data_IF_253533882470
#
_entry.id   IF_253533882470
#
_cell.length_a   1.000
_cell.length_b   1.000
_cell.length_c   1.000
_cell.angle_alpha   90.00
_cell.angle_beta   90.00
_cell.angle_gamma   90.00
#
_symmetry.space_group_name_H-M   'P 1'
#
loop_
_entity.id
_entity.type
_entity.pdbx_description
1 polymer ?
#
# COMPACT_ATOMS: atom_id res chain seq x y z
N UNK A 1 20.73 50.47 34.69
CA UNK A 1 21.05 49.23 36.06
C UNK A 1 19.34 48.69 35.49
N UNK A 2 20.08 47.50 34.91
CA UNK A 2 20.03 45.89 35.28
C UNK A 2 19.02 45.61 35.23
N UNK A 3 18.74 44.58 34.30
CA UNK A 3 17.85 43.65 34.07
C UNK A 3 18.70 42.23 34.46
N UNK A 4 18.78 41.78 35.78
CA UNK A 4 18.98 40.88 36.23
C UNK A 4 18.67 39.77 35.08
N UNK A 5 19.48 38.69 34.11
CA UNK A 5 19.09 37.72 33.51
C UNK A 5 19.17 36.56 34.87
N UNK A 6 18.03 36.35 34.74
CA UNK A 6 18.16 34.45 35.63
C UNK A 6 18.55 33.89 34.85
N UNK A 7 20.02 33.06 35.06
CA UNK A 7 20.13 32.05 34.02
C UNK A 7 19.45 30.91 34.29
N UNK A 8 19.06 29.97 33.52
CA UNK A 8 18.35 29.05 33.76
C UNK A 8 19.45 27.88 34.47
N UNK A 9 18.38 27.79 34.88
CA UNK A 9 19.86 25.76 36.72
C UNK A 9 20.11 25.18 35.66
N UNK A 10 21.33 24.72 35.87
CA UNK A 10 22.22 23.75 34.82
C UNK A 10 21.23 22.51 35.24
N UNK A 11 21.00 22.09 33.87
CA UNK A 11 20.43 20.44 34.10
C UNK A 11 21.60 19.30 34.66
N UNK A 12 20.84 19.14 35.60
CA UNK A 12 21.64 17.52 37.08
C UNK A 12 21.82 16.64 35.50
N UNK A 13 23.15 16.22 35.62
CA UNK A 13 23.73 14.84 35.24
C UNK A 13 22.80 14.14 34.95
N UNK A 14 22.12 13.48 35.18
CA UNK A 14 20.79 12.62 35.52
C UNK A 14 20.13 12.90 34.62
N UNK A 15 19.31 14.27 34.54
CA UNK A 15 18.33 14.93 33.34
C UNK A 15 19.44 15.37 32.20
N UNK A 16 20.64 15.22 31.96
CA UNK A 16 21.01 15.02 30.76
C UNK A 16 21.20 14.03 30.33
N UNK A 17 21.38 12.65 30.72
CA UNK A 17 21.45 11.40 30.60
C UNK A 17 20.28 10.76 30.51
N UNK A 18 18.96 11.39 31.29
CA UNK A 18 17.53 10.90 30.62
C UNK A 18 17.69 11.57 28.97
N UNK A 19 17.69 12.70 28.83
CA UNK A 19 17.44 13.60 27.82
C UNK A 19 18.01 12.79 26.47
N UNK A 20 19.55 12.03 26.65
CA UNK A 20 20.25 11.39 26.08
C UNK A 20 19.94 9.82 25.42
N UNK A 21 18.88 9.21 26.70
CA UNK A 21 18.41 8.57 26.18
C UNK A 21 16.96 8.37 25.54
N UNK A 22 16.55 9.90 25.84
CA UNK A 22 15.16 9.91 25.25
C UNK A 22 15.12 10.44 23.82
N UNK A 23 16.84 10.92 23.44
CA UNK A 23 17.36 11.37 22.17
C UNK A 23 17.60 9.73 21.54
N UNK A 24 17.73 8.78 21.96
CA UNK A 24 18.74 7.55 21.53
C UNK A 24 16.51 6.67 21.34
N UNK A 25 16.04 6.62 21.58
CA UNK A 25 14.85 6.11 21.23
C UNK A 25 14.40 7.05 20.38
N UNK A 26 14.11 8.48 20.26
CA UNK A 26 13.58 8.92 19.47
C UNK A 26 14.54 8.73 17.84
N UNK A 27 15.81 8.49 18.08
CA UNK A 27 16.24 8.46 16.58
C UNK A 27 16.12 7.10 16.46
N UNK A 28 15.98 5.79 16.68
CA UNK A 28 15.32 4.48 16.96
C UNK A 28 14.13 4.61 15.82
N UNK A 29 13.38 5.05 17.00
CA UNK A 29 11.88 5.36 16.09
C UNK A 29 11.32 5.73 15.15
N UNK A 30 12.18 6.81 14.85
CA UNK A 30 12.50 7.51 13.37
C UNK A 30 12.93 6.81 12.35
N UNK A 31 14.16 6.14 12.62
CA UNK A 31 14.96 5.81 11.61
C UNK A 31 13.55 4.47 11.32
N UNK A 32 12.95 4.15 12.02
CA UNK A 32 12.55 2.66 12.13
C UNK A 32 10.98 2.72 10.96
N UNK A 33 10.49 3.80 11.21
CA UNK A 33 9.44 4.37 10.66
C UNK A 33 9.49 5.36 9.27
N UNK A 34 10.65 5.91 9.11
CA UNK A 34 11.41 6.33 8.09
C UNK A 34 11.68 4.70 7.00
N UNK A 35 12.14 4.01 7.93
CA UNK A 35 12.31 2.40 6.85
C UNK A 35 11.04 1.53 6.87
N UNK A 36 10.04 2.20 7.06
CA UNK A 36 8.95 1.80 7.23
C UNK A 36 8.22 1.25 5.86
N UNK A 37 8.56 2.22 4.71
CA UNK A 37 8.09 1.87 3.37
C UNK A 37 9.39 1.32 2.63
N UNK A 38 10.04 0.80 2.99
CA UNK A 38 11.21 -0.13 2.94
C UNK A 38 11.02 -1.52 3.41
N UNK A 39 10.48 -1.38 4.22
CA UNK A 39 9.96 -2.54 5.59
C UNK A 39 8.13 -3.31 5.06
N UNK A 40 7.36 -2.54 4.35
CA UNK A 40 6.65 -2.83 3.49
C UNK A 40 7.29 -3.35 2.25
N UNK A 41 7.71 -2.54 1.52
CA UNK A 41 8.16 -3.18 0.67
C UNK A 41 8.57 -4.61 0.56
N UNK A 42 9.91 -4.80 1.47
CA UNK A 42 10.03 -6.12 2.12
C UNK A 42 9.11 -7.55 2.42
N UNK A 43 7.96 -6.74 2.94
CA UNK A 43 6.65 -7.45 3.66
C UNK A 43 6.54 -8.11 2.39
N UNK A 44 5.66 -7.24 1.39
CA UNK A 44 5.39 -7.52 0.15
C UNK A 44 6.08 -8.57 -0.61
N UNK A 45 7.31 -8.72 -0.51
CA UNK A 45 8.00 -9.00 -1.45
C UNK A 45 7.98 -10.45 -0.50
N UNK A 46 7.74 -11.05 0.47
CA UNK A 46 8.00 -12.19 1.12
C UNK A 46 6.62 -12.74 1.30
N UNK A 47 5.70 -12.24 0.43
CA UNK A 47 4.55 -12.66 -0.06
C UNK A 47 4.77 -13.19 -1.63
N UNK A 48 4.65 -14.60 -2.13
CA UNK A 48 4.96 -15.11 -3.17
C UNK A 48 3.88 -14.28 -4.70
N UNK A 49 2.18 -14.48 -3.77
CA UNK A 49 1.15 -14.01 -4.72
C UNK A 49 1.40 -12.71 -4.99
N UNK A 50 1.65 -11.41 -3.46
CA UNK A 50 1.86 -10.28 -3.95
C UNK A 50 3.12 -9.64 -4.63
N UNK A 51 4.52 -10.48 -4.78
CA UNK A 51 5.44 -10.13 -5.10
C UNK A 51 4.99 -10.00 -6.80
N UNK A 52 4.72 -11.59 -6.83
CA UNK A 52 4.24 -11.55 -8.02
C UNK A 52 3.37 -10.53 -9.44
N UNK A 53 2.28 -10.32 -8.68
CA UNK A 53 1.13 -9.08 -8.87
C UNK A 53 2.65 -7.58 -8.82
N UNK A 54 3.00 -7.29 -7.95
CA UNK A 54 4.08 -6.36 -7.86
C UNK A 54 4.75 -5.90 -9.02
N UNK A 55 5.39 -7.29 -9.42
CA UNK A 55 6.46 -7.49 -10.45
C UNK A 55 5.98 -7.21 -11.74
N UNK A 56 4.98 -7.99 -12.02
CA UNK A 56 4.37 -7.51 -13.29
C UNK A 56 3.65 -6.73 -13.24
N UNK A 57 2.80 -5.82 -12.43
CA UNK A 57 1.64 -5.06 -12.89
C UNK A 57 2.96 -3.40 -12.67
N UNK A 58 4.05 -3.64 -11.45
CA UNK A 58 4.59 -2.31 -11.26
C UNK A 58 6.12 -1.94 -11.64
N UNK A 59 6.84 -2.92 -10.53
CA UNK A 59 8.64 -3.17 -11.07
C UNK A 59 9.24 -3.18 -11.84
N UNK A 60 8.59 -4.47 -12.55
CA UNK A 60 9.66 -5.13 -14.02
C UNK A 60 10.13 -4.22 -14.71
N UNK A 61 11.42 -4.42 -15.00
CA UNK A 61 11.79 -3.85 -15.92
C UNK A 61 11.51 -4.26 -17.95
N UNK A 62 12.35 -3.17 -18.12
CA UNK A 62 11.82 -3.66 -19.77
C UNK A 62 13.37 -4.77 -20.24
N UNK A 63 13.61 -5.49 -20.79
CA UNK A 63 14.81 -6.01 -20.95
C UNK A 63 15.34 -5.18 -22.22
N UNK A 64 16.38 -5.06 -21.95
CA UNK A 64 17.61 -4.52 -22.71
C UNK A 64 17.33 -5.22 -24.53
N UNK A 65 17.32 -6.66 -24.37
CA UNK A 65 17.86 -7.19 -25.26
C UNK A 65 15.84 -8.13 -25.98
N UNK A 66 15.13 -7.22 -25.14
CA UNK A 66 14.01 -7.75 -26.05
C UNK A 66 12.86 -6.89 -26.02
N UNK A 67 13.05 -6.80 -27.74
CA UNK A 67 11.81 -5.33 -27.85
C UNK A 67 10.71 -6.37 -27.51
N UNK A 68 9.91 -7.40 -28.06
CA UNK A 68 8.67 -7.63 -27.26
C UNK A 68 8.25 -7.92 -26.32
N UNK A 69 8.82 -7.29 -25.12
CA UNK A 69 8.62 -7.14 -23.82
C UNK A 69 8.97 -5.99 -23.47
N UNK A 70 8.06 -5.32 -22.87
CA UNK A 70 7.96 -3.85 -22.25
C UNK A 70 7.87 -3.65 -20.51
N UNK A 71 8.36 -4.97 -19.83
CA UNK A 71 8.53 -4.50 -18.46
C UNK A 71 7.21 -4.89 -17.69
N UNK A 72 6.89 -4.00 -16.40
CA UNK A 72 5.76 -3.98 -15.94
C UNK A 72 4.59 -3.43 -16.78
N UNK A 73 3.56 -3.30 -16.32
CA UNK A 73 2.14 -2.86 -16.92
C UNK A 73 2.55 -1.07 -17.32
N UNK A 74 2.97 -0.65 -15.79
CA UNK A 74 3.64 0.57 -15.75
C UNK A 74 4.33 1.01 -16.40
N UNK A 75 5.71 0.22 -16.84
CA UNK A 75 6.54 0.72 -17.82
C UNK A 75 5.83 0.29 -19.17
N UNK A 76 5.38 -0.50 -19.48
CA UNK A 76 4.44 -0.58 -21.09
C UNK A 76 4.30 0.61 -20.50
N UNK A 77 2.75 1.17 -19.71
CA UNK A 77 2.37 2.51 -20.38
C UNK A 77 3.52 3.69 -20.01
N UNK A 78 4.52 3.75 -19.36
CA UNK A 78 5.65 4.68 -19.18
C UNK A 78 6.22 5.00 -21.39
N UNK A 79 6.28 3.96 -21.40
CA UNK A 79 7.36 3.51 -22.42
C UNK A 79 6.62 3.79 -24.04
N UNK A 80 5.50 3.27 -23.98
CA UNK A 80 4.48 3.39 -25.12
C UNK A 80 3.71 4.25 -25.50
N UNK A 81 4.18 5.30 -25.97
CA UNK A 81 2.90 6.41 -26.61
C UNK A 81 1.92 5.98 -27.12
N UNK A 82 1.78 5.00 -27.83
CA UNK A 82 0.43 4.24 -28.54
C UNK A 82 -0.55 3.96 -27.14
N UNK A 83 0.10 3.00 -26.58
CA UNK A 83 -0.69 2.71 -25.26
C UNK A 83 -1.18 3.70 -24.22
N UNK A 84 -0.60 4.85 -24.22
CA UNK A 84 -0.84 5.91 -23.37
C UNK A 84 -2.34 6.37 -24.07
N UNK A 85 -1.90 6.67 -25.29
CA UNK A 85 -2.82 7.27 -25.94
C UNK A 85 -4.06 6.59 -26.03
N UNK A 86 -4.25 5.01 -26.18
CA UNK A 86 -5.52 3.99 -26.28
C UNK A 86 -5.81 4.15 -24.65
N UNK A 87 -5.36 4.10 -23.63
CA UNK A 87 -5.71 4.07 -22.45
C UNK A 87 -6.30 5.79 -22.08
N UNK A 88 -5.86 7.25 -22.47
CA UNK A 88 -6.36 8.04 -22.47
C UNK A 88 -7.88 8.23 -22.87
N UNK A 89 -7.87 7.65 -24.05
CA UNK A 89 -9.13 7.57 -24.93
C UNK A 89 -10.42 6.81 -24.37
N UNK A 90 -10.06 5.49 -24.01
CA UNK A 90 -11.09 4.46 -23.06
C UNK A 90 -11.06 4.99 -21.67
N UNK A 91 -10.86 6.06 -21.04
CA UNK A 91 -10.45 6.52 -19.59
C UNK A 91 -11.70 7.50 -19.96
N UNK A 92 -11.71 8.76 -20.82
CA UNK A 92 -12.43 9.51 -21.48
C UNK A 92 -13.76 8.95 -22.01
N UNK A 93 -13.87 8.47 -22.79
CA UNK A 93 -15.11 7.22 -23.08
C UNK A 93 -15.81 6.39 -21.82
N UNK A 94 -14.56 6.13 -20.74
CA UNK A 94 -15.40 5.54 -19.55
C UNK A 94 -16.20 6.62 -18.99
N UNK A 95 -15.10 7.42 -18.73
CA UNK A 95 -15.99 8.86 -17.65
C UNK A 95 -17.23 9.37 -18.66
N UNK A 96 -17.17 9.54 -19.88
CA UNK A 96 -18.76 9.68 -20.72
C UNK A 96 -19.68 8.82 -20.25
N UNK A 97 -19.60 7.70 -20.20
CA UNK A 97 -20.73 6.77 -20.05
C UNK A 97 -21.05 6.22 -18.91
N UNK A 98 -20.06 6.75 -17.53
CA UNK A 98 -20.32 6.65 -15.78
C UNK A 98 -20.96 7.97 -15.39
N UNK A 99 -21.06 8.85 -15.87
CA UNK A 99 -22.01 9.90 -15.24
C UNK A 99 -20.90 10.83 -14.40
N UNK A 100 -19.58 10.57 -14.97
CA UNK A 100 -18.31 11.73 -14.43
C UNK A 100 -18.12 11.54 -12.98
N UNK A 101 -18.26 9.83 -12.55
CA UNK A 101 -17.92 9.32 -11.14
C UNK A 101 -16.25 9.03 -11.24
N UNK A 102 -15.83 8.56 -11.87
CA UNK A 102 -14.19 8.27 -12.55
C UNK A 102 -13.37 9.76 -11.77
N UNK A 103 -12.32 9.60 -11.20
CA UNK A 103 -11.70 10.44 -10.32
C UNK A 103 -10.82 10.57 -11.74
N UNK A 104 -9.83 11.97 -12.28
CA UNK A 104 -9.28 12.64 -13.50
C UNK A 104 -7.91 11.90 -12.85
N UNK A 105 -7.33 11.22 -14.18
CA UNK A 105 -5.96 10.62 -14.11
C UNK A 105 -4.82 11.59 -14.15
N UNK A 106 -4.31 11.51 -13.40
CA UNK A 106 -2.79 12.80 -12.85
C UNK A 106 -1.96 11.46 -13.57
N UNK A 107 -1.88 11.16 -14.40
CA UNK A 107 -1.02 10.56 -15.26
C UNK A 107 0.10 9.13 -14.77
N UNK A 108 -0.15 8.15 -15.61
CA UNK A 108 1.28 7.15 -15.31
C UNK A 108 2.68 7.37 -14.29
N UNK A 109 2.52 7.99 -13.45
CA UNK A 109 3.71 8.64 -13.15
C UNK A 109 4.75 7.72 -12.27
N UNK A 110 5.35 6.79 -12.77
CA UNK A 110 6.71 6.06 -12.57
C UNK A 110 7.67 6.43 -12.32
N UNK A 111 8.53 6.19 -10.81
CA UNK A 111 9.23 6.84 -10.41
C UNK A 111 9.84 5.12 -9.73
N UNK A 112 10.49 4.65 -9.96
CA UNK A 112 11.44 3.28 -9.70
C UNK A 112 11.93 3.06 -8.36
N UNK A 113 12.36 4.28 -7.87
CA UNK A 113 12.61 3.95 -6.06
C UNK A 113 11.98 5.07 -5.26
N UNK A 114 10.51 4.58 -5.44
CA UNK A 114 9.83 5.43 -4.64
C UNK A 114 8.89 4.46 -4.29
N UNK A 115 8.63 3.90 -3.22
CA UNK A 115 7.34 3.25 -2.65
C UNK A 115 5.70 3.74 -3.05
N UNK A 116 5.67 5.08 -2.66
CA UNK A 116 4.54 6.01 -3.14
C UNK A 116 3.98 4.92 -4.73
N UNK A 117 5.20 5.02 -5.77
CA UNK A 117 4.85 4.29 -6.92
C UNK A 117 4.37 2.86 -7.02
N UNK A 118 4.14 2.10 -5.51
CA UNK A 118 3.42 1.24 -5.65
C UNK A 118 1.99 1.29 -5.39
N UNK A 119 1.91 2.35 -4.41
CA UNK A 119 0.63 2.74 -4.15
C UNK A 119 -0.19 3.32 -5.36
N UNK A 120 0.51 4.80 -6.02
CA UNK A 120 -0.51 5.55 -6.72
C UNK A 120 -0.69 4.18 -8.34
N UNK A 121 0.18 3.52 -8.40
CA UNK A 121 0.34 2.56 -9.70
C UNK A 121 -1.53 1.43 -9.25
N UNK A 122 -1.12 1.14 -8.34
CA UNK A 122 -2.10 0.01 -7.65
C UNK A 122 -3.44 0.77 -7.87
N UNK A 123 -3.59 2.09 -7.16
CA UNK A 123 -4.56 3.18 -7.24
C UNK A 123 -4.91 2.80 -8.83
N UNK A 124 -4.50 2.96 -9.57
CA UNK A 124 -4.59 3.70 -11.29
C UNK A 124 -5.26 2.39 -11.68
N UNK A 125 -4.72 1.34 -11.33
CA UNK A 125 -4.74 -0.22 -11.87
C UNK A 125 -6.46 -0.42 -11.08
N UNK A 126 -6.55 -0.30 -10.07
CA UNK A 126 -7.73 -0.54 -9.09
C UNK A 126 -8.98 -0.02 -10.11
N UNK A 127 -8.70 1.59 -9.78
CA UNK A 127 -9.68 2.54 -10.42
C UNK A 127 -9.96 2.53 -11.85
N UNK A 128 -8.88 2.34 -12.56
CA UNK A 128 -9.31 2.05 -14.02
C UNK A 128 -9.32 0.63 -14.92
N UNK A 129 -9.86 -0.94 -14.18
CA UNK A 129 -9.87 -1.77 -14.50
C UNK A 129 -10.15 -1.91 -15.92
N UNK A 130 -11.54 -1.60 -16.32
CA UNK A 130 -11.87 -1.61 -17.54
C UNK A 130 -10.82 -0.76 -18.73
N UNK A 131 -11.10 0.32 -18.56
CA UNK A 131 -9.86 0.82 -19.31
C UNK A 131 -8.44 0.13 -19.89
N UNK A 132 -8.17 -0.37 -19.11
CA UNK A 132 -6.54 -0.69 -19.05
C UNK A 132 -6.68 -2.17 -19.59
N UNK A 133 -8.21 -2.79 -19.47
CA UNK A 133 -8.31 -4.25 -19.99
C UNK A 133 -8.19 -4.00 -21.60
N UNK A 134 -9.23 -2.81 -22.01
CA UNK A 134 -9.89 -2.73 -23.00
C UNK A 134 -8.42 -1.94 -24.14
N UNK A 135 -7.62 -0.94 -23.47
CA UNK A 135 -6.77 -0.32 -24.20
C UNK A 135 -5.59 -1.58 -24.33
N UNK A 136 -4.98 -2.72 -23.38
CA UNK A 136 -4.38 -3.35 -23.57
C UNK A 136 -4.75 -4.77 -24.55
N UNK A 137 -6.59 -4.67 -24.70
CA UNK A 137 -6.58 -5.75 -26.03
C UNK A 137 -6.23 -4.81 -27.13
N UNK A 138 -6.83 -3.79 -27.65
CA UNK A 138 -6.52 -2.75 -28.74
C UNK A 138 -4.85 -2.59 -29.08
N UNK A 139 -4.02 -2.44 -27.74
CA UNK A 139 -2.64 -2.32 -28.21
C UNK A 139 -2.67 -3.90 -29.04
N UNK A 140 -2.59 -5.14 -28.33
CA UNK A 140 -2.61 -6.38 -29.07
C UNK A 140 -2.92 -6.81 -30.10
N UNK A 141 -4.34 -6.47 -30.68
CA UNK A 141 -4.32 -6.64 -32.05
C UNK A 141 -3.77 -5.45 -33.15
N UNK A 142 -3.33 -4.38 -32.68
CA UNK A 142 -2.55 -3.44 -33.58
C UNK A 142 -1.04 -3.16 -33.26
N UNK A 143 -0.55 -3.92 -32.57
CA UNK A 143 0.73 -4.32 -32.79
C UNK A 143 0.83 -6.32 -32.03
N UNK A 144 1.00 -6.83 -32.81
CA UNK A 144 1.44 -8.20 -32.65
C UNK A 144 2.48 -8.97 -32.00
N UNK A 145 3.71 -7.79 -32.26
CA UNK A 145 4.83 -8.10 -31.96
C UNK A 145 4.71 -8.21 -30.20
N UNK A 146 3.79 -7.45 -29.68
CA UNK A 146 3.94 -7.40 -28.04
C UNK A 146 3.04 -8.33 -28.05
N UNK A 147 2.09 -8.67 -28.50
CA UNK A 147 0.81 -9.95 -28.10
C UNK A 147 1.13 -10.48 -27.04
N UNK A 148 2.09 -11.63 -26.83
CA UNK A 148 2.74 -12.08 -25.85
C UNK A 148 2.78 -11.34 -24.24
N UNK A 149 3.11 -10.28 -24.60
CA UNK A 149 3.50 -9.58 -23.22
C UNK A 149 2.05 -9.14 -22.96
N UNK A 150 1.11 -8.66 -23.76
CA UNK A 150 -0.37 -8.30 -23.65
C UNK A 150 -1.05 -9.55 -23.03
N UNK A 151 -0.66 -10.68 -23.75
CA UNK A 151 -1.46 -11.72 -23.04
C UNK A 151 -0.91 -12.33 -21.64
N UNK A 152 0.07 -12.24 -21.38
CA UNK A 152 0.60 -12.63 -19.95
C UNK A 152 0.07 -11.51 -18.83
N UNK A 153 -0.23 -10.07 -19.35
CA UNK A 153 -0.84 -8.95 -18.53
C UNK A 153 -1.91 -9.08 -17.93
N UNK A 154 -2.87 -9.82 -19.01
CA UNK A 154 -4.62 -9.79 -18.70
C UNK A 154 -4.63 -11.34 -18.15
N UNK A 155 -3.35 -11.72 -17.75
CA UNK A 155 -3.87 -13.53 -16.84
C UNK A 155 -4.05 -12.49 -15.12
N UNK A 156 -3.68 -11.61 -15.15
CA UNK A 156 -3.75 -10.72 -13.71
C UNK A 156 -5.02 -9.90 -13.21
N UNK A 157 -5.91 -9.53 -14.63
CA UNK A 157 -7.64 -9.16 -14.45
C UNK A 157 -8.47 -10.05 -14.61
N UNK A 158 -8.19 -11.12 -13.47
CA UNK A 158 -9.22 -12.19 -13.03
C UNK A 158 -9.82 -11.49 -11.52
N UNK A 159 -10.87 -12.01 -11.23
CA UNK A 159 -11.48 -12.09 -10.54
C UNK A 159 -10.57 -11.86 -8.58
N UNK A 160 -9.51 -13.31 -8.55
CA UNK A 160 -8.46 -13.21 -7.41
C UNK A 160 -8.01 -12.30 -7.45
N UNK A 161 -7.13 -12.17 -8.45
CA UNK A 161 -6.08 -11.78 -8.87
C UNK A 161 -6.45 -9.71 -8.59
N UNK A 162 -7.44 -9.47 -8.69
CA UNK A 162 -7.97 -7.82 -8.54
C UNK A 162 -8.44 -7.55 -7.33
N UNK A 163 -8.90 -8.81 -6.57
CA UNK A 163 -9.44 -8.58 -5.38
C UNK A 163 -8.07 -8.28 -4.37
N UNK A 164 -7.19 -9.14 -4.75
CA UNK A 164 -5.84 -9.08 -3.38
C UNK A 164 -4.96 -8.16 -4.07
N UNK A 165 -4.78 -7.57 -5.35
CA UNK A 165 -4.33 -5.95 -5.62
C UNK A 165 -5.56 -4.52 -5.29
N UNK A 166 -6.42 -4.97 -4.84
CA UNK A 166 -7.28 -3.99 -3.95
C UNK A 166 -6.83 -3.89 -2.62
N UNK A 167 -7.18 -5.46 -2.43
CA UNK A 167 -6.68 -5.58 -0.50
C UNK A 167 -5.00 -4.99 -0.41
N UNK A 168 -3.88 -5.11 -1.73
CA UNK A 168 -2.59 -4.60 -1.21
C UNK A 168 -2.58 -2.84 -1.54
N UNK A 169 -3.19 -2.46 -2.21
CA UNK A 169 -3.84 -1.12 -2.03
C UNK A 169 -4.45 -0.66 -0.76
N UNK A 170 -5.31 -1.10 -0.58
CA UNK A 170 -5.87 -0.59 1.34
C UNK A 170 -4.81 -0.74 2.08
N UNK A 171 -3.96 -2.13 2.21
CA UNK A 171 -2.52 -1.86 2.85
C UNK A 171 -1.60 -0.68 2.92
N UNK A 172 -1.50 -0.53 1.59
CA UNK A 172 -0.03 0.23 1.41
C UNK A 172 -0.34 1.77 1.54
N UNK A 173 -2.10 2.08 1.12
CA UNK A 173 -2.69 3.55 1.32
C UNK A 173 -2.75 3.52 2.66
N UNK A 174 -3.19 2.77 3.75
CA UNK A 174 -3.44 2.97 5.21
C UNK A 174 -2.10 3.37 5.55
N UNK A 175 -0.80 2.46 5.03
CA UNK A 175 0.95 2.50 5.53
C UNK A 175 1.27 3.99 5.52
N UNK A 176 0.99 4.27 3.92
CA UNK A 176 1.35 5.67 3.27
C UNK A 176 0.74 6.88 4.22
N UNK A 177 -0.55 6.59 4.24
CA UNK A 177 -1.01 7.71 4.99
C UNK A 177 -0.35 8.16 7.01
N UNK A 178 -0.25 7.31 7.15
CA UNK A 178 0.50 7.23 8.23
C UNK A 178 2.19 7.83 8.30
N UNK A 179 2.79 6.95 7.32
CA UNK A 179 4.48 7.65 7.01
C UNK A 179 3.90 8.74 6.48
N UNK A 180 3.40 9.59 5.85
CA UNK A 180 3.24 11.06 5.56
C UNK A 180 3.04 11.64 6.93
N UNK A 181 2.12 11.19 7.77
CA UNK A 181 1.95 11.60 8.96
C UNK A 181 3.32 12.48 9.60
N UNK A 182 4.09 11.34 9.91
CA UNK A 182 5.13 11.42 10.43
C UNK A 182 6.76 12.17 9.78
N UNK A 183 6.63 12.07 8.63
CA UNK A 183 7.80 12.75 7.15
C UNK A 183 7.28 14.39 7.70
N UNK A 184 6.00 15.01 8.22
CA UNK A 184 5.58 16.04 8.05
C UNK A 184 6.01 16.59 9.53
N UNK A 185 6.33 16.00 10.20
CA UNK A 185 6.42 16.54 12.25
C UNK A 185 7.69 16.89 12.37
N UNK A 186 8.83 16.91 11.62
CA UNK A 186 10.11 17.91 11.30
C UNK A 186 11.02 16.98 12.71
N UNK A 187 12.07 17.69 13.28
CA UNK A 187 12.72 17.05 14.31
C UNK A 187 12.01 17.57 16.11
N UNK A 188 10.77 17.99 15.99
CA UNK A 188 10.66 18.52 17.32
C UNK A 188 10.58 17.72 18.24
N UNK A 189 10.38 17.73 19.66
CA UNK A 189 10.71 17.29 21.42
C UNK A 189 9.58 16.42 21.24
N UNK A 190 8.48 16.67 20.69
CA UNK A 190 7.50 15.80 21.23
C UNK A 190 7.01 14.75 20.57
N UNK A 191 8.01 14.03 19.79
CA UNK A 191 7.63 13.62 18.94
C UNK A 191 7.61 11.32 19.05
N UNK A 192 8.38 11.54 19.97
CA UNK A 192 8.24 10.07 20.57
C UNK A 192 7.13 9.93 20.96
N UNK A 193 5.84 10.25 22.01
CA UNK A 193 4.84 10.03 22.05
C UNK A 193 3.85 10.09 21.21
N UNK A 194 3.84 11.19 19.90
CA UNK A 194 3.19 10.94 18.60
C UNK A 194 3.51 9.87 17.92
N UNK A 195 4.69 9.42 17.69
CA UNK A 195 5.24 8.35 16.95
C UNK A 195 4.61 6.69 17.57
N UNK A 196 4.40 6.51 18.85
CA UNK A 196 3.82 5.55 19.48
C UNK A 196 2.58 5.59 19.01
N UNK A 197 2.06 6.82 19.57
CA UNK A 197 0.96 6.67 19.15
C UNK A 197 0.15 6.56 17.29
N UNK A 198 0.83 6.88 16.46
CA UNK A 198 0.61 7.12 15.23
C UNK A 198 0.77 5.30 14.94
N UNK A 199 1.99 5.04 15.55
CA UNK A 199 2.02 3.54 15.48
C UNK A 199 1.31 2.32 15.70
N UNK A 200 0.43 2.92 17.16
CA UNK A 200 -0.88 2.23 17.15
C UNK A 200 -2.13 2.29 16.91
N UNK A 201 -2.25 3.58 15.93
CA UNK A 201 -3.14 4.36 15.47
C UNK A 201 -3.17 2.73 13.86
N UNK A 202 -2.12 3.14 13.38
CA UNK A 202 -1.63 2.45 12.24
C UNK A 202 -2.08 0.80 12.58
N UNK A 203 -1.05 -0.18 13.66
CA UNK A 203 -1.58 -1.65 13.80
C UNK A 203 -3.22 -1.51 14.14
N UNK A 204 -4.13 -0.90 14.78
CA UNK A 204 -5.39 -0.63 15.53
C UNK A 204 -6.38 -0.62 13.77
N UNK A 205 -6.02 0.69 12.71
CA UNK A 205 -6.84 0.37 11.43
C UNK A 205 -6.11 -0.85 10.55
N UNK A 206 -4.96 -1.42 10.79
CA UNK A 206 -4.81 -2.86 9.79
C UNK A 206 -5.41 -3.96 10.20
N UNK A 207 -5.27 -4.16 11.72
CA UNK A 207 -6.11 -4.92 12.59
C UNK A 207 -7.58 -5.02 12.31
N UNK A 208 -8.45 -3.54 12.03
CA UNK A 208 -9.73 -3.24 12.20
C UNK A 208 -9.94 -3.79 10.64
N UNK A 209 -9.16 -3.57 9.40
CA UNK A 209 -9.38 -3.50 7.96
C UNK A 209 -9.73 -5.18 8.02
N UNK A 210 -8.67 -5.93 8.13
CA UNK A 210 -8.03 -7.42 7.76
C UNK A 210 -7.60 -8.51 8.43
N UNK A 211 -8.20 -8.04 9.87
CA UNK A 211 -7.87 -9.18 11.29
C UNK A 211 -9.20 -9.56 11.68
N UNK A 212 -9.39 -10.83 11.96
CA UNK A 212 -11.06 -11.00 12.95
C UNK A 212 -10.93 -10.78 14.42
N UNK A 213 -10.00 -9.51 14.98
CA UNK A 213 -9.66 -9.65 16.28
C UNK A 213 -11.16 -8.81 16.72
N UNK A 214 -11.95 -8.17 15.72
CA UNK A 214 -13.11 -7.33 16.71
C UNK A 214 -14.34 -7.83 15.86
N UNK A 215 -14.44 -8.95 15.21
CA UNK A 215 -15.49 -9.57 14.34
C UNK A 215 -15.29 -9.52 12.86
N UNK A 216 -15.95 -9.60 11.48
CA UNK A 216 -15.83 -9.18 10.54
C UNK A 216 -14.57 -8.37 10.20
N UNK A 217 -13.86 -9.01 9.30
CA UNK A 217 -12.79 -7.83 9.27
C UNK A 217 -13.53 -6.69 8.50
N UNK A 218 -12.85 -5.27 8.26
CA UNK A 218 -14.16 -4.40 7.80
C UNK A 218 -13.88 -3.79 6.09
N UNK A 219 -12.84 -4.83 5.40
CA UNK A 219 -13.04 -5.21 4.06
C UNK A 219 -13.92 -6.09 3.67
N UNK A 220 -14.39 -6.99 4.38
CA UNK A 220 -15.33 -7.94 3.94
C UNK A 220 -17.07 -7.45 4.61
N UNK A 221 -16.76 -6.23 5.30
CA UNK A 221 -18.06 -5.38 5.79
C UNK A 221 -19.04 -5.09 4.45
N UNK A 222 -20.64 -4.95 4.57
CA UNK A 222 -21.10 -5.01 3.67
C UNK A 222 -20.89 -3.08 4.15
N UNK A 223 -21.13 -2.46 4.99
CA UNK A 223 -20.73 -1.30 4.99
C UNK A 223 -19.85 -0.33 4.46
N UNK A 224 -18.66 -1.21 4.42
CA UNK A 224 -17.51 -0.33 4.04
C UNK A 224 -17.39 0.10 2.74
N UNK A 225 -17.93 1.12 2.16
CA UNK A 225 -18.17 1.54 0.61
C UNK A 225 -16.90 2.11 0.54
N UNK A 226 -16.07 2.58 0.99
CA UNK A 226 -15.24 3.16 0.47
C UNK A 226 -13.78 2.92 0.40
N UNK A 227 -13.57 1.80 0.30
CA UNK A 227 -12.22 0.74 0.19
C UNK A 227 -12.54 0.45 -1.21
N UNK A 228 -10.90 0.25 -1.43
CA UNK A 228 -10.44 -0.32 -2.84
C UNK A 228 -11.54 -1.14 -3.29
N UNK A 229 -11.56 -2.11 -2.69
CA UNK A 229 -12.26 -3.67 -2.85
C UNK A 229 -13.63 -3.17 -3.65
N UNK A 230 -14.58 -2.14 -2.77
CA UNK A 230 -15.83 -1.51 -3.69
C UNK A 230 -15.56 -0.49 -3.98
N UNK A 231 -14.43 0.45 -4.40
CA UNK A 231 -14.40 1.32 -5.77
C UNK A 231 -14.35 0.25 -6.96
N UNK A 232 -13.19 -1.00 -6.93
CA UNK A 232 -13.40 -1.44 -8.22
C UNK A 232 -14.24 -1.91 -8.67
N UNK A 233 -15.25 -2.62 -7.77
CA UNK A 233 -16.36 -3.41 -8.03
C UNK A 233 -17.32 -2.29 -8.74
N UNK A 234 -17.28 -0.96 -8.37
CA UNK A 234 -18.19 -0.44 -8.81
C UNK A 234 -17.87 0.31 -9.91
N UNK A 235 -16.12 -0.12 -10.73
CA UNK A 235 -16.12 0.01 -12.07
C UNK A 235 -15.68 -0.91 -12.89
N UNK A 236 -15.97 -1.81 -12.56
CA UNK A 236 -15.35 -3.54 -13.09
C UNK A 236 -16.08 -4.70 -12.02
N UNK A 237 -17.11 -5.12 -12.88
CA UNK A 237 -18.33 -6.16 -11.75
C UNK A 237 -17.35 -7.13 -12.36
N UNK A 238 -16.89 -8.40 -11.25
CA UNK A 238 -16.30 -9.52 -10.98
C UNK A 238 -17.17 -10.65 -11.18
N UNK A 239 -18.30 -10.07 -11.02
CA UNK A 239 -19.50 -11.22 -10.83
C UNK A 239 -19.70 -12.00 -12.40
N UNK A 240 -19.91 -11.16 -13.19
CA UNK A 240 -20.27 -11.65 -15.32
C UNK A 240 -19.16 -11.99 -15.36
N UNK A 241 -18.96 -13.10 -16.36
CA UNK A 241 -18.43 -13.41 -17.23
C UNK A 241 -18.06 -12.42 -18.28
N UNK A 242 -16.88 -12.76 -18.89
CA UNK A 242 -16.32 -11.85 -19.89
C UNK A 242 -15.25 -12.50 -20.97
N UNK A 243 -15.82 -12.36 -21.98
CA UNK A 243 -15.20 -12.98 -23.48
C UNK A 243 -14.94 -11.83 -24.31
N UNK A 244 -13.71 -11.94 -24.68
CA UNK A 244 -13.42 -10.90 -26.04
C UNK A 244 -13.13 -11.36 -27.10
N UNK A 245 -13.71 -11.43 -28.18
CA UNK A 245 -13.80 -12.30 -29.64
C UNK A 245 -12.88 -11.17 -30.55
N UNK A 246 -11.97 -11.49 -31.23
CA UNK A 246 -11.54 -10.33 -32.42
C UNK A 246 -11.30 -11.32 -33.46
N UNK A 247 -11.78 -11.14 -34.64
CA UNK A 247 -11.89 -12.22 -36.16
C UNK A 247 -12.66 -13.26 -35.41
N UNK A 248 -11.67 -14.30 -35.38
CA UNK A 248 -11.94 -15.54 -35.19
C UNK A 248 -11.72 -16.21 -33.87
N UNK A 249 -10.66 -15.53 -33.09
CA UNK A 249 -10.00 -15.75 -31.91
C UNK A 249 -10.85 -15.05 -30.66
N UNK A 250 -10.62 -16.10 -30.15
CA UNK A 250 -10.59 -15.25 -28.49
C UNK A 250 -9.95 -14.63 -27.71
N UNK A 251 -9.69 -13.42 -27.97
CA UNK A 251 -8.28 -12.45 -27.27
C UNK A 251 -8.09 -12.36 -25.73
N UNK A 252 -9.76 -12.93 -24.85
CA UNK A 252 -9.61 -12.20 -23.65
C UNK A 252 -10.66 -12.93 -23.03
N UNK A 253 -10.77 -13.86 -21.88
CA UNK A 253 -11.46 -14.52 -21.33
C UNK A 253 -11.21 -14.62 -20.19
N UNK A 254 -12.29 -13.67 -18.91
CA UNK A 254 -12.31 -13.74 -17.49
C UNK A 254 -13.29 -14.72 -17.05
N UNK A 255 -13.57 -15.73 -16.21
CA UNK A 255 -14.38 -16.32 -15.27
C UNK A 255 -15.10 -15.35 -14.36
N UNK A 256 -16.21 -15.25 -14.72
CA UNK A 256 -16.95 -14.70 -13.68
C UNK A 256 -17.23 -15.38 -12.10
N UNK A 257 -16.83 -14.72 -11.25
CA UNK A 257 -17.51 -15.07 -9.77
C UNK A 257 -18.71 -15.73 -9.64
N UNK A 258 -19.70 -15.33 -10.18
CA UNK A 258 -21.09 -15.43 -10.27
C UNK A 258 -21.96 -15.14 -9.59
N UNK A 259 -21.57 -15.19 -7.89
CA UNK A 259 -22.24 -14.96 -6.91
C UNK A 259 -21.75 -14.12 -6.19
N UNK A 260 -22.23 -13.04 -5.10
CA UNK A 260 -21.43 -12.84 -4.17
C UNK A 260 -20.97 -13.20 -3.03
N UNK A 261 -21.76 -14.56 -2.50
CA UNK A 261 -21.20 -15.38 -2.25
C UNK A 261 -19.60 -15.96 -2.35
N UNK A 262 -19.65 -16.60 -3.68
CA UNK A 262 -18.19 -16.57 -3.94
C UNK A 262 -17.36 -15.84 -4.17
N UNK A 263 -17.54 -14.34 -4.46
CA UNK A 263 -16.71 -13.49 -4.06
C UNK A 263 -16.37 -13.08 -2.66
N UNK A 264 -17.10 -13.08 -1.92
CA UNK A 264 -16.43 -13.15 -0.46
C UNK A 264 -15.95 -13.88 0.32
N UNK A 265 -15.85 -15.34 -0.56
CA UNK A 265 -15.18 -16.63 -0.18
C UNK A 265 -13.72 -16.84 -0.99
N UNK A 266 -13.48 -16.05 -2.24
CA UNK A 266 -12.12 -15.25 -3.09
C UNK A 266 -11.69 -14.47 -1.90
N UNK A 267 -12.18 -13.17 -1.83
CA UNK A 267 -11.38 -12.35 -0.69
C UNK A 267 -10.86 -12.98 0.82
N UNK A 268 -11.86 -13.12 0.97
CA UNK A 268 -11.62 -13.66 2.12
C UNK A 268 -10.38 -14.93 1.78
N UNK A 269 -10.01 -15.50 0.99
CA UNK A 269 -8.70 -16.52 0.69
C UNK A 269 -8.02 -15.74 0.75
N UNK A 270 -7.65 -14.39 -0.49
CA UNK A 270 -6.96 -13.38 -0.48
C UNK A 270 -6.29 -12.59 0.49
N UNK A 271 -7.31 -12.47 1.28
CA UNK A 271 -6.93 -11.65 2.72
C UNK A 271 -5.76 -12.63 3.66
N UNK A 272 -5.96 -14.01 3.61
CA UNK A 272 -4.74 -14.47 4.55
C UNK A 272 -3.37 -14.19 4.02
N UNK A 273 -3.29 -13.65 2.79
CA UNK A 273 -1.54 -13.14 1.80
C UNK A 273 -1.74 -11.65 2.75
N UNK A 274 -2.82 -11.22 3.06
CA UNK A 274 -2.30 -9.85 3.19
C UNK A 274 -2.11 -9.75 4.68
N UNK A 275 -2.76 -10.40 5.51
CA UNK A 275 -2.75 -10.68 7.11
C UNK A 275 -0.96 -10.95 6.90
N UNK A 276 -0.81 -11.93 6.24
CA UNK A 276 0.88 -12.40 6.45
C UNK A 276 1.48 -11.29 6.17
N UNK A 277 1.65 -10.36 5.19
CA UNK A 277 2.07 -8.77 4.59
C UNK A 277 1.62 -7.70 6.19
N UNK A 278 0.27 -7.54 6.36
CA UNK A 278 0.42 -6.97 7.41
C UNK A 278 1.14 -6.98 8.54
N UNK A 279 0.82 -8.27 9.37
CA UNK A 279 2.09 -8.82 10.46
C UNK A 279 3.62 -8.38 10.64
N UNK A 280 4.07 -9.31 9.00
CA UNK A 280 5.52 -8.97 8.80
C UNK A 280 5.59 -7.16 8.90
N UNK A 281 4.75 -6.16 8.27
CA UNK A 281 5.55 -5.00 7.64
C UNK A 281 5.31 -4.79 9.58
N UNK A 282 4.30 -4.34 10.11
CA UNK A 282 4.28 -4.43 11.90
C UNK A 282 5.22 -4.79 12.65
N UNK A 283 5.48 -6.00 12.01
CA UNK A 283 6.96 -6.47 13.04
C UNK A 283 7.93 -5.97 12.71
N UNK A 284 8.14 -5.29 11.86
CA UNK A 284 9.24 -4.80 11.31
C UNK A 284 9.44 -3.27 11.77
N UNK A 285 8.12 -3.27 11.84
CA UNK A 285 7.68 -1.62 12.92
C UNK A 285 7.86 -1.49 14.29
N UNK A 286 7.77 -2.34 14.54
CA UNK A 286 7.31 -2.79 16.72
C UNK A 286 9.12 -2.62 16.71
N UNK A 287 8.89 -1.97 17.62
CA UNK A 287 10.62 -2.22 18.46
C UNK A 287 10.81 -2.83 19.24
N UNK A 288 11.40 -4.16 18.32
CA UNK A 288 12.08 -5.21 19.45
C UNK A 288 12.72 -5.12 20.31
N UNK A 289 12.26 -6.00 20.98
CA UNK A 289 12.56 -6.33 22.51
C UNK A 289 12.91 -4.27 23.30
N UNK A 290 12.13 -3.79 23.89
CA UNK A 290 12.35 -2.81 24.73
C UNK A 290 12.61 -3.44 26.00
N UNK A 291 12.27 -4.46 26.38
CA UNK A 291 12.48 -4.87 28.10
C UNK A 291 13.86 -4.56 28.05
N UNK A 292 14.95 -4.75 27.24
CA UNK A 292 16.11 -4.03 27.35
C UNK A 292 16.17 -2.58 27.79
N UNK A 293 15.51 -1.98 26.42
CA UNK A 293 15.68 -0.31 26.94
C UNK A 293 14.95 0.27 27.85
N UNK A 294 13.46 0.20 28.06
CA UNK A 294 13.02 0.43 28.86
C UNK A 294 13.04 0.00 30.19
N UNK A 295 13.45 -1.48 30.68
CA UNK A 295 13.99 -1.99 31.90
C UNK A 295 15.20 -0.85 32.49
N UNK A 296 16.22 -0.47 31.51
CA UNK A 296 17.58 0.41 31.94
C UNK A 296 17.25 1.62 32.13
N UNK A 297 15.34 2.54 31.29
CA UNK A 297 15.09 3.98 31.56
C UNK A 297 14.11 4.09 32.90
N UNK A 298 13.14 2.94 32.90
CA UNK A 298 12.55 2.87 33.65
C UNK A 298 12.81 2.71 35.30
N UNK A 299 13.55 2.19 35.47
CA UNK A 299 13.97 1.49 37.18
C UNK A 299 14.55 3.11 37.42
N UNK A 300 15.24 3.76 37.34
CA UNK A 300 15.66 5.01 37.82
C UNK A 300 14.57 5.51 38.11
N UNK A 301 13.15 5.67 37.29
CA UNK A 301 11.74 6.51 37.84
C UNK A 301 11.20 5.38 38.63
N UNK A 302 10.98 4.04 39.27
CA UNK A 302 10.71 3.68 40.07
C UNK A 302 11.60 3.67 41.23
N UNK A 303 12.92 3.75 41.26
CA UNK A 303 13.49 4.21 42.30
C UNK A 303 13.38 6.04 43.10
N UNK A 304 13.19 6.25 42.35
CA UNK A 304 12.84 8.18 42.62
C UNK A 304 11.07 8.26 43.07
N UNK A 305 10.42 7.48 42.73
CA UNK A 305 8.88 7.64 42.92
C UNK A 305 8.55 6.88 43.72
N UNK A 306 9.08 6.79 45.00
CA UNK A 306 9.34 5.90 46.17
C UNK A 306 7.88 4.39 46.05
N UNK A 307 8.45 3.49 46.48
CA UNK A 307 7.32 2.17 46.66
C UNK A 307 5.92 2.10 46.80
N UNK A 308 5.82 3.47 47.44
CA UNK A 308 4.63 3.37 48.19
C UNK A 308 3.40 3.90 47.40
N UNK A 309 3.28 4.83 46.36
CA UNK A 309 2.39 5.18 45.69
C UNK A 309 1.58 3.99 44.26
N UNK A 310 1.86 2.60 44.67
CA UNK A 310 1.16 1.47 44.13
C UNK A 310 1.13 0.45 45.08
N UNK A 311 0.44 0.77 46.35
CA UNK A 311 0.45 -0.43 47.49
C UNK A 311 -1.59 0.24 47.22
#
# INVERSE_FOLDING_TARGET
MLYDRMDPAPFTDVQLQELGHLKGLKSVLRCRLHAGQGSLAKAIAADPSCQEMVQTLITAYSPANDDNNLGSLARGFHNSSRLKHLFHENVVRAFESLDGKLKSIASFRYAAQRFDSILDIAQLVVLHVRPIVTALLEFRIQDPKKSKWVEHLLTFFTGPKLLLLALLCELAASASRYHHKYDNLGAQPGLVTKSAYWLQNLSEELHRLFFFTHGEPLVLADHYTAGYVSMMRSSYDLLIEEGVISGDRLVFYRPGLRSEANLRRVLARELGSIQNVATLYLQALEPGDVSVAASTTLKPLADILGSDVFA
#
